data_IF_600801059383
#
_entry.id   IF_600801059383
#
_cell.length_a   1.000
_cell.length_b   1.000
_cell.length_c   1.000
_cell.angle_alpha   90.00
_cell.angle_beta   90.00
_cell.angle_gamma   90.00
#
_symmetry.space_group_name_H-M   'P 1'
#
loop_
_entity.id
_entity.type
_entity.pdbx_description
1 polymer ?
#
# COMPACT_ATOMS: atom_id res chain seq x y z
N UNK A 1 0.73 12.79 8.22
CA UNK A 1 1.16 12.58 9.26
C UNK A 1 1.53 10.85 8.46
N UNK A 2 2.71 10.54 8.27
CA UNK A 2 3.40 9.07 7.67
C UNK A 2 2.90 8.27 8.39
N UNK A 3 2.56 6.82 8.15
CA UNK A 3 1.39 5.97 9.00
C UNK A 3 2.74 4.62 8.61
N UNK A 4 3.08 4.15 9.50
CA UNK A 4 3.50 2.94 9.53
C UNK A 4 2.65 1.77 9.33
N UNK A 5 2.93 0.94 8.50
CA UNK A 5 2.03 -0.62 8.12
C UNK A 5 2.88 -1.90 8.73
N UNK A 6 2.19 -2.80 9.60
CA UNK A 6 2.53 -4.26 8.91
C UNK A 6 1.47 -4.97 7.43
N UNK A 7 2.16 -5.68 7.43
CA UNK A 7 1.15 -6.64 6.11
C UNK A 7 0.26 -7.56 6.94
N UNK A 8 -0.47 -7.42 6.03
CA UNK A 8 -1.72 -8.58 6.47
C UNK A 8 -1.81 -9.89 5.12
N UNK A 9 -1.90 -10.75 6.36
CA UNK A 9 -1.93 -12.22 4.79
C UNK A 9 -3.06 -12.39 4.48
N UNK A 10 -3.26 -12.15 3.50
CA UNK A 10 -3.65 -11.38 1.83
C UNK A 10 -4.28 -13.01 1.04
N UNK A 11 -3.28 -14.32 1.35
CA UNK A 11 -3.77 -15.25 1.30
C UNK A 11 -4.85 -15.91 1.59
N UNK A 12 -4.91 -16.06 3.20
CA UNK A 12 -6.21 -16.29 3.05
C UNK A 12 -7.74 -15.63 2.76
N UNK A 13 -7.53 -14.54 2.36
CA UNK A 13 -8.66 -13.68 2.08
C UNK A 13 -9.31 -14.22 0.40
N UNK A 14 -8.49 -14.10 -0.21
CA UNK A 14 -8.56 -14.57 -1.76
C UNK A 14 -8.96 -16.08 -2.24
N UNK A 15 -9.32 -16.85 -0.99
CA UNK A 15 -10.22 -17.85 -1.25
C UNK A 15 -11.14 -17.42 -2.37
N UNK A 16 -11.81 -19.05 -3.28
CA UNK A 16 -12.62 -18.43 -4.25
C UNK A 16 -12.37 -17.13 -5.38
N UNK A 17 -11.29 -16.60 -5.20
CA UNK A 17 -11.26 -14.88 -6.31
C UNK A 17 -9.89 -15.65 -6.90
N UNK A 18 -10.42 -15.36 -9.18
CA UNK A 18 -9.68 -15.63 -9.48
C UNK A 18 -8.69 -14.66 -10.15
N UNK A 19 -9.13 -13.14 -9.46
CA UNK A 19 -8.89 -12.08 -10.39
C UNK A 19 -8.46 -10.64 -9.40
N UNK A 20 -7.67 -10.32 -9.23
CA UNK A 20 -7.19 -9.11 -8.21
C UNK A 20 -6.79 -7.96 -8.85
N UNK A 21 -7.19 -6.97 -8.38
CA UNK A 21 -6.75 -5.37 -8.75
C UNK A 21 -6.05 -5.10 -7.51
N UNK A 22 -4.49 -4.87 -7.57
CA UNK A 22 -3.87 -4.70 -6.35
C UNK A 22 -3.75 -3.20 -6.54
N UNK A 23 -4.67 -2.07 -5.64
CA UNK A 23 -4.41 -0.77 -5.65
C UNK A 23 -3.61 0.17 -4.46
N UNK A 24 -2.48 0.55 -4.42
CA UNK A 24 -1.37 0.79 -3.78
C UNK A 24 -1.89 2.30 -3.55
N UNK A 25 -2.04 3.06 -1.92
CA UNK A 25 -1.51 4.29 -1.62
C UNK A 25 0.06 4.19 -2.01
N UNK A 26 0.45 5.38 -2.61
CA UNK A 26 2.13 5.53 -3.13
C UNK A 26 2.71 6.15 -1.61
N UNK A 27 2.12 6.87 -0.68
CA UNK A 27 3.16 7.57 0.69
C UNK A 27 3.24 6.94 1.19
N UNK A 28 2.43 6.39 2.51
CA UNK A 28 2.81 5.78 3.61
C UNK A 28 3.39 4.93 3.37
N UNK A 29 2.42 3.49 2.83
CA UNK A 29 3.38 2.58 2.25
C UNK A 29 4.32 2.59 1.68
N UNK A 30 4.91 2.85 0.61
CA UNK A 30 6.06 3.50 0.37
C UNK A 30 7.22 3.66 1.23
N UNK A 31 6.74 4.63 2.24
CA UNK A 31 8.15 5.24 3.41
C UNK A 31 7.86 3.90 4.76
N UNK A 32 6.47 3.15 4.73
CA UNK A 32 6.59 1.92 5.57
C UNK A 32 8.00 0.92 5.23
N UNK A 33 8.16 0.69 3.56
CA UNK A 33 8.77 -0.39 3.26
C UNK A 33 10.19 0.19 2.98
N UNK A 34 10.12 1.19 2.44
CA UNK A 34 11.60 1.41 2.45
C UNK A 34 12.44 1.93 3.79
N UNK A 35 11.57 2.41 5.01
CA UNK A 35 12.06 2.23 6.11
C UNK A 35 12.28 0.67 6.60
N UNK A 36 11.41 0.00 6.86
CA UNK A 36 11.91 -1.54 7.23
C UNK A 36 13.14 -2.21 6.21
N UNK A 37 13.03 -1.95 5.14
CA UNK A 37 14.05 -2.62 4.27
C UNK A 37 15.53 -1.92 4.42
N UNK A 38 15.60 -0.90 5.05
CA UNK A 38 16.76 0.31 5.02
C UNK A 38 17.22 0.50 3.95
N UNK A 39 16.39 0.79 3.17
CA UNK A 39 16.84 1.36 1.55
C UNK A 39 16.19 3.21 1.44
N UNK A 40 16.92 3.40 0.53
CA UNK A 40 16.46 5.03 0.32
C UNK A 40 14.85 4.85 -0.41
N UNK A 41 14.14 5.89 0.30
CA UNK A 41 12.60 6.05 0.12
C UNK A 41 12.10 6.42 -1.90
N UNK A 42 13.71 7.53 -1.79
CA UNK A 42 13.01 8.14 -3.21
C UNK A 42 14.43 8.26 -3.88
N UNK A 43 14.65 7.78 -5.17
CA UNK A 43 15.97 7.70 -5.92
C UNK A 43 15.52 8.55 -7.25
N UNK A 44 15.90 10.13 -6.47
CA UNK A 44 15.87 11.22 -7.45
C UNK A 44 15.92 11.26 -9.43
N UNK A 45 17.18 10.31 -9.57
CA UNK A 45 17.81 10.26 -10.74
C UNK A 45 17.58 8.66 -11.17
N UNK A 46 17.84 8.03 -10.27
CA UNK A 46 17.29 6.30 -10.85
C UNK A 46 15.85 6.22 -11.19
N UNK A 47 14.68 6.67 -10.38
CA UNK A 47 13.30 5.89 -10.48
C UNK A 47 12.62 7.22 -9.81
N UNK A 48 12.45 8.50 -10.73
CA UNK A 48 11.47 9.96 -10.05
C UNK A 48 10.21 9.28 -10.26
N UNK A 49 9.69 9.59 -9.11
CA UNK A 49 8.38 9.51 -8.39
C UNK A 49 7.57 7.99 -8.40
N UNK A 50 9.02 6.98 -7.98
CA UNK A 50 8.93 5.75 -7.49
C UNK A 50 9.72 5.32 -6.27
N UNK A 51 8.65 4.46 -5.97
CA UNK A 51 10.54 3.77 -4.49
C UNK A 51 10.33 2.86 -5.13
N UNK A 52 11.47 2.07 -4.79
CA UNK A 52 11.96 1.13 -5.43
C UNK A 52 11.77 -0.25 -4.70
N UNK A 53 11.86 -0.04 -3.23
CA UNK A 53 11.26 -1.47 -2.34
C UNK A 53 10.32 -1.41 -2.33
N UNK A 54 8.93 -0.16 -2.76
CA UNK A 54 7.57 -0.44 -2.32
C UNK A 54 7.30 -1.30 -3.76
N UNK A 55 7.77 -1.04 -4.93
CA UNK A 55 7.58 -2.18 -6.34
C UNK A 55 7.94 -2.73 -6.18
N UNK A 56 9.33 -3.10 -5.38
CA UNK A 56 9.56 -4.89 -5.56
C UNK A 56 8.40 -5.74 -3.96
N UNK A 57 8.17 -4.81 -3.51
CA UNK A 57 7.35 -5.28 -1.98
C UNK A 57 5.58 -5.83 -3.23
N UNK A 58 5.25 -5.35 -4.18
CA UNK A 58 4.15 -5.07 -4.65
C UNK A 58 4.54 -6.73 -5.89
N UNK A 59 5.37 -6.74 -6.34
CA UNK A 59 6.06 -7.58 -7.53
C UNK A 59 5.80 -8.96 -6.41
N UNK A 60 6.43 -9.25 -5.18
CA UNK A 60 6.68 -9.78 -4.17
C UNK A 60 4.61 -10.19 -4.16
N UNK A 61 3.84 -9.84 -3.51
CA UNK A 61 2.90 -10.13 -3.54
C UNK A 61 2.26 -10.47 -4.54
N UNK A 62 2.29 -9.67 -5.89
CA UNK A 62 1.73 -10.31 -7.44
C UNK A 62 2.23 -11.88 -6.87
N UNK A 63 3.58 -12.26 -7.09
CA UNK A 63 4.45 -13.35 -7.14
C UNK A 63 3.22 -14.87 -5.87
N UNK A 64 3.24 -14.15 -4.95
CA UNK A 64 2.53 -14.60 -3.81
C UNK A 64 0.48 -15.06 -4.44
N UNK A 65 0.21 -14.29 -4.69
CA UNK A 65 -0.90 -14.51 -5.50
C UNK A 65 -1.16 -15.65 -6.63
N UNK A 66 -0.13 -15.10 -7.38
CA UNK A 66 -0.04 -16.16 -8.22
C UNK A 66 0.50 -17.94 -8.31
N UNK A 67 0.87 -18.03 -7.10
CA UNK A 67 1.19 -18.93 -6.81
C UNK A 67 -0.16 -19.49 -6.09
N UNK A 68 -0.93 -19.01 -5.99
CA UNK A 68 -2.43 -19.08 -5.37
C UNK A 68 -3.04 -19.23 -6.51
N UNK A 69 -2.83 -19.22 -7.67
CA UNK A 69 -3.78 -19.32 -8.68
C UNK A 69 -4.84 -17.99 -9.44
N UNK A 70 -4.09 -16.84 -8.68
CA UNK A 70 -4.80 -15.37 -8.43
C UNK A 70 -4.58 -14.35 -9.68
N UNK A 71 -5.03 -13.82 -10.86
CA UNK A 71 -4.34 -13.28 -11.77
C UNK A 71 -4.28 -11.44 -11.26
N UNK A 72 -3.46 -10.94 -11.39
CA UNK A 72 -3.19 -9.24 -10.55
C UNK A 72 -2.54 -8.10 -11.46
N UNK A 73 -3.00 -7.55 -11.55
CA UNK A 73 -3.35 -6.41 -12.19
C UNK A 73 -2.76 -5.21 -11.07
N UNK A 74 -1.98 -3.97 -11.42
CA UNK A 74 -1.40 -3.17 -10.24
C UNK A 74 -2.23 -1.52 -10.72
N UNK A 75 -3.08 -1.14 -9.89
CA UNK A 75 -3.92 0.29 -10.23
C UNK A 75 -2.71 1.29 -10.16
N UNK A 76 -1.95 1.83 -11.30
CA UNK A 76 -0.48 2.68 -10.99
C UNK A 76 -1.14 3.91 -11.30
N UNK A 77 -0.38 4.93 -9.72
CA UNK A 77 -0.62 6.12 -9.74
C UNK A 77 0.71 7.18 -10.21
N UNK A 78 1.21 7.41 -11.40
CA UNK A 78 1.88 8.50 -12.00
C UNK A 78 2.60 10.08 -11.59
N UNK A 79 1.39 10.04 -10.54
CA UNK A 79 1.24 11.76 -10.64
C UNK A 79 1.24 11.58 -9.04
N UNK A 80 1.88 12.75 -8.68
CA UNK A 80 2.32 13.55 -7.06
C UNK A 80 1.05 13.68 -6.76
N UNK A 81 -0.14 14.47 -6.92
CA UNK A 81 -0.91 14.83 -5.98
C UNK A 81 -2.16 12.99 -6.40
N UNK A 82 -1.26 11.41 -6.62
CA UNK A 82 -2.57 10.58 -6.47
C UNK A 82 -1.54 9.73 -5.98
N UNK A 83 -0.85 10.15 -4.91
CA UNK A 83 -0.12 9.46 -4.14
C UNK A 83 -1.15 9.45 -2.78
N UNK A 84 -2.00 10.22 -2.23
CA UNK A 84 -2.58 9.80 -1.22
C UNK A 84 -3.86 9.83 -1.90
N UNK A 85 -3.81 8.17 -1.81
CA UNK A 85 -5.40 7.68 -2.33
C UNK A 85 -6.78 8.29 -1.37
N UNK A 86 -6.64 8.74 -0.10
CA UNK A 86 -7.99 9.18 0.40
C UNK A 86 -8.35 10.54 -0.10
N UNK A 87 -7.59 11.19 -0.60
CA UNK A 87 -7.48 12.30 -1.70
C UNK A 87 -7.84 12.30 -2.80
N UNK A 88 -7.83 11.06 -3.49
CA UNK A 88 -8.19 11.06 -4.62
C UNK A 88 -9.50 12.31 -5.42
N UNK A 89 -9.57 12.62 -6.17
CA UNK A 89 -10.53 13.34 -7.31
C UNK A 89 -11.75 12.21 -7.82
N UNK A 90 -12.64 12.71 -7.98
CA UNK A 90 -13.99 11.63 -8.56
C UNK A 90 -13.15 11.23 -9.52
N UNK A 91 -12.82 11.88 -10.88
CA UNK A 91 -12.51 11.22 -12.40
C UNK A 91 -11.29 10.08 -11.53
N UNK A 92 -10.46 9.96 -10.80
CA UNK A 92 -9.58 9.19 -10.59
C UNK A 92 -10.40 8.01 -9.73
N UNK A 93 -11.67 8.01 -8.28
CA UNK A 93 -12.43 7.26 -7.92
C UNK A 93 -13.12 6.64 -9.16
N UNK A 94 -13.18 7.47 -10.31
CA UNK A 94 -14.13 6.62 -11.45
C UNK A 94 -13.55 5.91 -12.38
N UNK A 95 -12.15 6.10 -12.57
CA UNK A 95 -11.14 5.26 -13.34
C UNK A 95 -10.77 3.83 -12.39
N UNK A 96 -10.97 3.93 -11.30
CA UNK A 96 -10.63 2.85 -9.94
C UNK A 96 -11.84 1.88 -10.07
N UNK A 97 -13.62 2.45 -10.35
CA UNK A 97 -14.04 1.77 -10.23
C UNK A 97 -14.53 0.77 -11.71
N UNK A 98 -13.90 1.67 -13.16
CA UNK A 98 -14.41 1.16 -14.27
C UNK A 98 -13.00 -0.33 -14.52
N UNK A 99 -12.29 0.26 -13.85
CA UNK A 99 -10.59 -1.13 -13.47
C UNK A 99 -10.88 -1.86 -12.72
N UNK A 100 -11.66 -1.59 -11.62
CA UNK A 100 -12.36 -2.83 -10.72
C UNK A 100 -13.44 -3.93 -10.90
N UNK A 101 -14.35 -3.20 -11.69
CA UNK A 101 -15.28 -4.19 -12.08
C UNK A 101 -14.70 -5.27 -13.11
N UNK A 102 -13.56 -5.25 -13.95
CA UNK A 102 -13.55 -6.35 -14.25
C UNK A 102 -12.18 -7.49 -13.36
N UNK A 103 -12.63 -7.47 -12.10
CA UNK A 103 -12.02 -8.22 -11.26
C UNK A 103 -13.17 -9.04 -10.04
N UNK A 104 -12.61 -9.93 -9.75
CA UNK A 104 -13.19 -10.33 -8.48
C UNK A 104 -13.02 -9.94 -7.45
N UNK A 105 -11.66 -9.29 -7.12
CA UNK A 105 -11.27 -8.24 -5.59
C UNK A 105 -10.56 -6.98 -6.08
N UNK A 106 -10.11 -6.45 -4.99
CA UNK A 106 -9.49 -5.23 -4.85
C UNK A 106 -8.74 -5.17 -3.39
N UNK A 107 -7.48 -5.55 -3.81
CA UNK A 107 -6.24 -5.47 -2.80
C UNK A 107 -5.75 -4.19 -2.22
N UNK A 108 -6.31 -3.68 -1.34
CA UNK A 108 -5.86 -1.81 -0.42
C UNK A 108 -4.52 -2.44 0.03
N UNK A 109 -3.17 -1.49 -0.57
CA UNK A 109 -2.13 -1.47 -0.04
C UNK A 109 -2.05 0.31 0.49
N UNK A 110 -2.82 0.30 1.78
CA UNK A 110 -2.78 1.40 2.44
C UNK A 110 -3.70 1.57 3.60
N UNK A 111 -3.82 2.86 4.29
CA UNK A 111 -4.48 3.02 5.99
C UNK A 111 -6.37 2.14 5.54
N UNK A 112 -7.20 2.48 6.57
CA UNK A 112 -7.68 2.48 6.89
C UNK A 112 -8.90 3.45 5.71
N UNK A 113 -8.28 4.74 6.11
CA UNK A 113 -9.27 5.99 5.01
C UNK A 113 -8.91 5.68 3.67
N UNK A 114 -7.62 5.27 3.62
CA UNK A 114 -7.54 4.42 2.01
C UNK A 114 -8.51 3.49 1.72
N UNK A 115 -8.71 2.79 1.87
CA UNK A 115 -9.36 1.55 2.27
C UNK A 115 -10.78 1.97 1.81
N UNK A 116 -11.52 2.46 2.99
CA UNK A 116 -12.59 3.42 2.52
C UNK A 116 -13.09 4.26 1.53
N UNK A 117 -12.43 5.16 1.41
CA UNK A 117 -12.15 5.38 0.02
C UNK A 117 -12.20 4.46 -1.19
N UNK A 118 -11.74 3.11 -1.31
CA UNK A 118 -11.94 2.21 -2.28
C UNK A 118 -13.11 1.37 -2.02
N UNK A 119 -13.72 1.45 -0.99
CA UNK A 119 -15.32 0.96 -0.84
C UNK A 119 -16.60 1.41 -1.36
N UNK A 120 -16.16 2.94 -1.26
CA UNK A 120 -16.81 4.16 -1.57
C UNK A 120 -16.89 3.66 -3.17
N UNK A 121 -15.71 3.94 -3.68
CA UNK A 121 -15.44 3.89 -5.50
C UNK A 121 -16.51 2.55 -6.07
N UNK A 122 -16.25 1.33 -5.15
CA UNK A 122 -16.57 0.63 -5.47
C UNK A 122 -17.45 -0.42 -5.57
N UNK A 123 -18.08 0.37 -4.40
CA UNK A 123 -19.76 0.02 -4.22
C UNK A 123 -20.74 -0.63 -4.66
N UNK A 124 -20.94 0.17 -5.88
CA UNK A 124 -21.69 -0.30 -7.07
C UNK A 124 -21.48 -1.90 -7.30
N UNK A 125 -19.97 -2.19 -7.59
CA UNK A 125 -19.93 -3.35 -7.82
C UNK A 125 -19.88 -4.80 -6.60
N UNK A 126 -19.92 -6.11 -7.37
CA UNK A 126 -19.89 -7.23 -7.06
C UNK A 126 -18.23 -7.50 -6.19
N UNK A 127 -17.25 -6.43 -6.15
CA UNK A 127 -15.91 -6.41 -6.08
C UNK A 127 -15.64 -6.82 -4.44
N UNK A 128 -14.74 -8.01 -4.22
CA UNK A 128 -14.10 -7.93 -2.11
C UNK A 128 -13.66 -6.99 -2.56
N UNK A 129 -13.70 -5.92 -1.10
CA UNK A 129 -12.51 -5.31 -1.01
C UNK A 129 -11.64 -6.13 -0.26
N UNK A 130 -10.16 -6.01 -0.19
CA UNK A 130 -9.51 -6.57 1.00
C UNK A 130 -8.08 -5.75 1.32
N UNK A 131 -8.27 -5.89 2.62
CA UNK A 131 -6.90 -5.04 3.49
C UNK A 131 -5.87 -5.57 2.79
N UNK A 132 -4.72 -5.02 2.48
CA UNK A 132 -3.39 -5.75 2.23
C UNK A 132 -2.07 -5.37 2.85
N UNK A 133 -2.49 -3.98 4.24
CA UNK A 133 -2.09 -4.05 5.17
C UNK A 133 -3.20 -3.31 6.16
N UNK A 134 -2.28 -3.38 7.61
CA UNK A 134 -2.84 -2.80 8.28
C UNK A 134 -1.96 -1.95 9.23
N UNK A 135 -2.93 -0.42 9.40
CA UNK A 135 -2.10 0.15 10.40
C UNK A 135 -1.41 -0.22 12.06
N UNK A 136 0.11 0.12 11.82
CA UNK A 136 0.93 -0.23 13.37
C UNK A 136 1.54 0.71 14.08
N UNK A 137 1.11 1.71 13.36
CA UNK A 137 2.26 3.00 14.27
C UNK A 137 1.71 4.15 13.08
N UNK A 138 2.43 5.06 13.80
CA UNK A 138 3.27 6.61 13.22
C UNK A 138 4.38 6.78 12.92
N UNK A 139 5.05 6.78 11.90
CA UNK A 139 6.21 7.09 11.06
C UNK A 139 6.69 8.52 11.76
N UNK A 140 7.53 8.74 12.59
CA UNK A 140 8.76 9.38 12.99
C UNK A 140 9.56 9.86 12.34
N UNK A 141 10.03 10.20 11.54
CA UNK A 141 11.16 10.16 10.78
C UNK A 141 12.23 11.25 10.58
N UNK A 142 13.59 11.71 10.50
CA UNK A 142 14.25 12.42 10.15
C UNK A 142 14.32 12.26 8.28
N UNK A 143 14.03 13.20 7.71
CA UNK A 143 14.35 12.73 6.09
C UNK A 143 16.33 12.61 6.38
N UNK A 144 16.79 12.07 5.79
CA UNK A 144 18.13 12.58 4.91
C UNK A 144 18.21 12.90 3.47
N UNK A 145 19.32 13.26 2.99
CA UNK A 145 19.60 13.48 1.42
C UNK A 145 21.05 12.95 1.19
N UNK A 146 21.59 11.87 0.43
CA UNK A 146 22.56 11.60 0.40
C UNK A 146 22.22 11.40 -1.33
N UNK A 147 23.89 11.82 -1.75
CA UNK A 147 24.37 12.70 -3.32
C UNK A 147 24.86 10.96 -3.99
N UNK A 148 24.30 10.83 -5.17
CA UNK A 148 23.51 11.24 -5.95
C UNK A 148 21.75 11.40 -5.92
N UNK A 149 21.42 11.93 -4.39
CA UNK A 149 19.79 11.82 -5.13
C UNK A 149 18.71 11.13 -4.28
N UNK A 150 19.43 10.45 -3.34
CA UNK A 150 18.68 9.90 -2.58
C UNK A 150 18.18 10.51 -1.48
N UNK A 151 16.93 10.37 -1.14
CA UNK A 151 15.93 10.34 -0.32
C UNK A 151 16.00 9.00 0.79
N UNK A 152 16.45 9.28 2.22
CA UNK A 152 16.65 8.19 2.90
C UNK A 152 15.84 8.78 4.35
N UNK A 153 15.45 7.68 5.35
CA UNK A 153 15.20 7.81 6.08
C UNK A 153 16.46 8.01 7.61
N UNK A 154 17.06 8.63 8.51
CA UNK A 154 17.96 9.08 9.39
C UNK A 154 17.02 8.25 10.33
N UNK A 155 17.24 9.35 11.51
CA UNK A 155 16.65 8.71 13.03
C UNK A 155 15.03 8.43 12.30
N UNK A 156 15.22 7.18 12.38
CA UNK A 156 13.32 6.75 12.31
C UNK A 156 13.17 5.72 13.67
N UNK A 157 11.32 6.47 14.49
CA UNK A 157 10.94 5.99 15.19
C UNK A 157 9.52 5.52 15.22
N UNK A 158 8.53 4.62 15.90
CA UNK A 158 7.27 4.16 15.25
C UNK A 158 6.39 4.61 16.51
N UNK A 159 5.94 5.38 16.44
CA UNK A 159 5.13 6.12 17.56
C UNK A 159 4.07 5.23 17.52
N UNK A 160 3.72 4.66 18.44
CA UNK A 160 2.34 3.48 18.68
C UNK A 160 0.94 4.63 18.51
N UNK A 161 -0.19 4.08 17.95
CA UNK A 161 -1.54 5.23 18.22
C UNK A 161 -1.99 4.90 19.36
N UNK A 162 -2.32 5.82 20.17
CA UNK A 162 -2.78 5.50 21.30
C UNK A 162 -4.10 5.14 21.20
N UNK A 163 -4.82 4.30 21.63
CA UNK A 163 -5.90 3.23 21.18
C UNK A 163 -5.96 2.22 20.44
N UNK A 164 -4.54 1.41 20.05
CA UNK A 164 -4.58 -0.12 19.90
C UNK A 164 -3.70 -0.45 20.76
N UNK A 165 -4.75 -1.58 21.39
CA UNK A 165 -3.80 -2.54 22.67
C UNK A 165 -3.06 -3.21 21.79
N UNK A 166 -2.02 -3.66 22.17
CA UNK A 166 -0.83 -4.65 21.48
C UNK A 166 -1.78 -6.17 22.40
N UNK A 167 -2.45 -6.83 20.67
CA UNK A 167 -2.46 -7.95 20.97
C UNK A 167 -0.89 -8.85 20.90
N UNK A 168 -0.02 -8.52 22.31
CA UNK A 168 0.57 -9.38 21.91
C UNK A 168 0.53 -10.97 22.09
N UNK A 169 1.14 -11.27 20.94
CA UNK A 169 0.84 -12.87 21.00
C UNK A 169 1.42 -13.81 21.96
N UNK A 170 0.39 -14.23 22.90
CA UNK A 170 0.81 -15.62 23.39
C UNK A 170 0.78 -16.70 22.69
N UNK A 171 2.48 -17.04 22.53
CA UNK A 171 2.99 -18.36 22.05
C UNK A 171 4.61 -18.83 22.42
N UNK A 172 4.55 -18.91 23.36
CA UNK A 172 5.23 -20.19 23.86
C UNK A 172 5.49 -20.15 25.48
#
# INVERSE_FOLDING_TARGET
MPIHFSDRDVASEVDGVNSALIVPCIMCPAATVAEREKEPFLQLFKSPFKSAPFERHIKALQSRLADKGVQTEVFKSRVYHQWFMCMWTEGRREKLRQRASGHDAVIVLGCDSATETVREAVNASSCKVIEGMKVSGIINAQLGFRLPGEIVFGSCRIVPISGHKQEASAAH
#
